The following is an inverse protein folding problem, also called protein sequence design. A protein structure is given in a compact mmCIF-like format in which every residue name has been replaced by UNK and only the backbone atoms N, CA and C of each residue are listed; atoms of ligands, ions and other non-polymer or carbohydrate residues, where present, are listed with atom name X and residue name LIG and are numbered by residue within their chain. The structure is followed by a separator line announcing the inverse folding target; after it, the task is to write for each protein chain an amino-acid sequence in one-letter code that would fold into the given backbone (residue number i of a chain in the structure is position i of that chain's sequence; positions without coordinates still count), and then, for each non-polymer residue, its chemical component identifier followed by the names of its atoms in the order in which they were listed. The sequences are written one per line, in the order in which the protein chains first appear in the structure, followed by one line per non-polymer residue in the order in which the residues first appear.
data_IF_155402477211
#
_entry.id   IF_155402477211
#
_cell.length_a   1.000
_cell.length_b   1.000
_cell.length_c   1.000
_cell.angle_alpha   90.00
_cell.angle_beta   90.00
_cell.angle_gamma   90.00
#
_symmetry.space_group_name_H-M   'P 1'
#
loop_
_entity.id
_entity.type
_entity.pdbx_description
1 polymer ?
#
# COMPACT_ATOMS: atom_id res chain seq x y z
N UNK A 1 -5.02 7.71 31.97
CA UNK A 1 -4.19 7.58 30.61
C UNK A 1 -4.66 8.67 29.74
N UNK A 2 -5.37 10.13 29.25
CA UNK A 2 -6.05 9.96 28.37
C UNK A 2 -5.49 10.82 27.34
N UNK A 3 -4.14 10.71 27.28
CA UNK A 3 -3.24 11.05 26.61
C UNK A 3 -2.93 10.25 25.32
N UNK A 4 -3.22 9.15 25.82
CA UNK A 4 -3.09 7.54 24.70
C UNK A 4 -4.51 7.53 23.87
N UNK A 5 -5.58 8.04 24.30
CA UNK A 5 -7.12 7.44 23.95
C UNK A 5 -6.80 9.37 22.66
N UNK A 6 -6.15 10.08 22.63
CA UNK A 6 -5.93 11.30 21.95
C UNK A 6 -5.18 10.28 20.51
N UNK A 7 -4.82 9.16 20.07
CA UNK A 7 -3.44 8.99 19.20
C UNK A 7 -4.69 7.14 19.26
N UNK A 8 -5.34 7.43 19.49
CA UNK A 8 -6.31 6.22 18.51
C UNK A 8 -6.71 6.53 17.44
N UNK A 9 -7.73 7.50 17.04
CA UNK A 9 -8.19 7.69 15.89
C UNK A 9 -6.85 7.94 14.47
N UNK A 10 -5.83 8.73 14.75
CA UNK A 10 -4.27 8.70 13.71
C UNK A 10 -3.91 7.72 13.84
N UNK A 11 -3.45 6.19 14.64
CA UNK A 11 -3.27 5.13 14.86
C UNK A 11 -4.05 4.42 14.29
N UNK A 12 -5.11 4.57 14.08
CA UNK A 12 -6.30 3.81 13.24
C UNK A 12 -6.61 4.04 11.59
N UNK A 13 -6.04 5.42 11.27
CA UNK A 13 -6.05 6.13 9.83
C UNK A 13 -4.95 5.46 9.52
N UNK A 14 -3.91 5.26 9.73
CA UNK A 14 -2.40 4.56 9.35
C UNK A 14 -2.59 3.22 9.12
N UNK A 15 -3.13 2.31 10.07
CA UNK A 15 -3.64 0.77 10.24
C UNK A 15 -4.63 0.61 8.75
N UNK A 16 -5.11 1.09 8.77
CA UNK A 16 -6.58 0.87 7.85
C UNK A 16 -6.33 1.67 6.43
N UNK A 17 -5.71 2.28 6.77
CA UNK A 17 -5.49 2.73 5.09
C UNK A 17 -4.15 2.23 4.81
N UNK A 18 -3.14 1.24 5.34
CA UNK A 18 -1.98 0.55 5.05
C UNK A 18 -2.77 -0.70 4.58
N UNK A 19 -3.65 -1.21 5.49
CA UNK A 19 -4.18 -2.59 5.18
C UNK A 19 -5.05 -2.54 3.64
N UNK A 20 -5.60 -1.36 3.59
CA UNK A 20 -6.35 -1.17 2.01
C UNK A 20 -5.69 -0.76 1.00
N UNK A 21 -4.47 -0.49 1.48
CA UNK A 21 -3.76 -0.28 0.45
C UNK A 21 -2.80 -1.60 0.33
N UNK A 22 -2.40 -2.63 0.65
CA UNK A 22 -1.86 -3.71 1.10
C UNK A 22 -3.12 -4.42 0.00
N UNK A 23 -4.49 -4.68 -0.09
CA UNK A 23 -5.11 -5.42 -0.33
C UNK A 23 -5.72 -4.34 -2.04
N UNK A 24 -5.74 -3.45 -2.36
CA UNK A 24 -5.35 -2.77 -3.38
C UNK A 24 -4.34 -2.74 -4.51
N UNK A 25 -3.16 -2.82 -3.60
CA UNK A 25 -2.18 -2.99 -4.25
C UNK A 25 -2.11 -4.58 -4.82
N UNK A 26 -2.35 -5.46 -3.89
CA UNK A 26 -2.31 -6.72 -4.45
C UNK A 26 -2.97 -6.89 -5.63
N UNK A 27 -4.58 -6.24 -5.40
CA UNK A 27 -5.42 -6.61 -6.04
C UNK A 27 -5.04 -6.11 -7.82
N UNK A 28 -4.50 -4.89 -7.83
CA UNK A 28 -3.75 -3.97 -8.87
C UNK A 28 -2.65 -4.96 -9.52
N UNK A 29 -2.05 -5.61 -8.72
CA UNK A 29 -0.79 -6.73 -8.94
C UNK A 29 -1.16 -7.33 -9.48
N UNK A 30 -2.23 -8.80 -9.13
CA UNK A 30 -2.55 -9.54 -9.59
C UNK A 30 -3.65 -9.55 -10.63
N UNK A 31 -4.45 -8.15 -11.34
CA UNK A 31 -4.43 -8.28 -12.33
C UNK A 31 -3.81 -7.55 -13.48
N UNK A 32 -2.06 -7.08 -13.29
CA UNK A 32 -1.46 -6.86 -14.22
C UNK A 32 -0.81 -8.06 -14.56
N UNK A 33 -0.47 -8.97 -13.22
CA UNK A 33 -0.14 -10.44 -13.20
C UNK A 33 -0.45 -11.49 -14.29
N UNK A 34 -2.04 -10.75 -14.40
CA UNK A 34 -2.80 -12.00 -15.17
C UNK A 34 -2.86 -11.71 -16.44
N UNK A 35 -3.52 -10.19 -16.67
CA UNK A 35 -3.74 -9.60 -17.76
C UNK A 35 -2.64 -8.91 -18.61
N UNK A 36 -1.70 -8.78 -18.22
CA UNK A 36 -0.80 -8.31 -18.83
C UNK A 36 0.57 -8.38 -18.39
N UNK A 37 1.16 -9.83 -18.56
CA UNK A 37 2.61 -10.35 -17.99
C UNK A 37 3.38 -9.33 -18.44
N UNK A 38 3.42 -9.23 -19.78
CA UNK A 38 4.14 -8.56 -20.48
C UNK A 38 4.90 -7.32 -20.36
N UNK A 39 3.81 -6.79 -19.34
CA UNK A 39 4.47 -5.47 -18.36
C UNK A 39 5.27 -5.66 -17.13
N UNK A 40 5.50 -7.04 -16.64
CA UNK A 40 6.40 -7.19 -15.34
C UNK A 40 8.08 -7.58 -16.37
N UNK A 41 7.73 -8.72 -17.89
CA UNK A 41 8.62 -8.59 -18.36
C UNK A 41 9.70 -7.34 -18.93
N UNK A 42 8.62 -6.51 -19.59
CA UNK A 42 9.67 -5.27 -19.52
C UNK A 42 10.13 -3.81 -18.48
N UNK A 43 9.74 -4.40 -17.24
CA UNK A 43 10.45 -3.73 -16.17
C UNK A 43 11.28 -4.54 -15.76
N UNK A 44 11.46 -5.86 -15.95
CA UNK A 44 12.25 -6.78 -15.57
C UNK A 44 13.28 -7.55 -16.69
N UNK A 45 13.58 -6.99 -17.81
CA UNK A 45 14.55 -6.82 -18.72
C UNK A 45 15.38 -8.39 -18.77
N UNK A 46 16.36 -8.08 -17.70
CA UNK A 46 16.92 -8.76 -17.52
C UNK A 46 16.94 -10.28 -17.04
N UNK A 47 15.91 -10.58 -16.81
CA UNK A 47 14.99 -11.78 -15.77
C UNK A 47 14.70 -12.48 -16.72
N UNK A 48 15.26 -13.54 -16.82
CA UNK A 48 14.91 -14.41 -17.75
C UNK A 48 13.25 -14.99 -17.70
N UNK A 49 12.67 -15.62 -19.03
CA UNK A 49 11.31 -15.87 -19.02
C UNK A 49 10.53 -17.09 -18.13
N UNK A 50 11.53 -17.77 -17.90
CA UNK A 50 11.51 -19.39 -16.93
C UNK A 50 12.21 -18.84 -15.54
N UNK A 51 11.81 -17.82 -14.97
CA UNK A 51 12.65 -17.82 -13.86
C UNK A 51 12.06 -16.34 -13.38
N UNK A 52 10.69 -15.70 -14.35
CA UNK A 52 10.26 -15.18 -13.54
C UNK A 52 8.69 -15.38 -13.84
N UNK A 53 7.93 -15.43 -12.52
CA UNK A 53 6.49 -15.76 -12.07
C UNK A 53 5.67 -14.29 -11.94
N UNK A 54 5.42 -14.01 -13.73
CA UNK A 54 4.69 -12.39 -13.68
C UNK A 54 3.59 -12.32 -12.28
N UNK A 55 2.85 -13.24 -12.03
CA UNK A 55 1.83 -13.09 -11.03
C UNK A 55 2.33 -12.61 -9.49
N UNK A 56 3.24 -13.84 -9.37
CA UNK A 56 4.03 -14.11 -7.78
C UNK A 56 4.60 -12.28 -8.00
N UNK A 57 5.31 -11.86 -8.88
CA UNK A 57 5.97 -11.04 -8.74
C UNK A 57 4.60 -9.56 -8.95
N UNK A 58 3.74 -9.70 -9.45
CA UNK A 58 2.50 -8.26 -9.88
C UNK A 58 2.04 -8.36 -8.10
N UNK A 59 1.76 -9.64 -7.51
CA UNK A 59 1.25 -9.24 -6.09
C UNK A 59 2.16 -8.82 -5.28
N UNK A 60 3.67 -9.20 -5.16
CA UNK A 60 4.59 -8.79 -4.24
C UNK A 60 4.78 -7.24 -4.44
N UNK A 61 4.93 -6.99 -5.36
CA UNK A 61 5.09 -5.67 -6.32
C UNK A 61 4.09 -4.52 -5.57
N UNK A 62 2.96 -5.20 -6.02
CA UNK A 62 1.36 -4.68 -5.75
C UNK A 62 0.95 -4.26 -4.05
N UNK A 63 1.28 -5.46 -3.04
CA UNK A 63 1.49 -5.46 -1.58
C UNK A 63 2.38 -4.14 -1.37
N UNK A 64 3.50 -4.43 -1.96
CA UNK A 64 4.58 -3.52 -1.03
C UNK A 64 4.34 -2.30 -1.44
N UNK A 65 4.21 -1.68 -2.73
CA UNK A 65 3.73 -0.03 -3.00
C UNK A 65 2.18 0.02 -2.69
N UNK A 66 1.59 -0.94 -2.74
CA UNK A 66 -0.04 -0.62 -1.78
C UNK A 66 0.55 -0.14 -0.08
N UNK A 67 0.98 -0.78 0.41
CA UNK A 67 1.35 -0.91 1.85
C UNK A 67 1.98 0.51 2.11
N UNK A 68 3.00 0.76 0.97
CA UNK A 68 4.22 2.27 1.46
C UNK A 68 2.61 3.36 0.84
N UNK A 69 2.11 3.10 0.06
CA UNK A 69 1.31 4.57 -0.52
C UNK A 69 -0.20 4.11 0.55
N UNK A 70 -0.61 3.60 1.36
CA UNK A 70 -2.07 3.50 2.37
C UNK A 70 -0.80 4.71 3.53
N UNK A 71 0.30 3.60 3.79
CA UNK A 71 1.00 3.89 5.42
C UNK A 71 0.91 5.80 4.84
N UNK A 72 2.05 6.15 3.83
CA UNK A 72 1.79 7.52 3.62
C UNK A 72 0.44 8.49 3.84
N UNK A 73 -0.76 7.81 2.91
CA UNK A 73 -1.65 8.57 3.16
C UNK A 73 -2.50 8.48 4.79
N UNK A 74 -2.02 7.49 5.12
CA UNK A 74 -2.25 7.39 6.49
C UNK A 74 -1.43 8.40 7.67
N UNK A 75 -0.49 8.43 7.50
CA UNK A 75 0.78 9.76 8.42
C UNK A 75 -0.13 11.22 7.64
N UNK A 76 -0.42 11.02 6.72
CA UNK A 76 -1.10 12.34 6.15
C UNK A 76 -2.21 13.04 6.79
N UNK A 77 -3.23 11.84 6.71
CA UNK A 77 -4.31 12.02 7.57
C UNK A 77 -4.74 11.93 9.01
N UNK A 78 -3.76 11.02 9.56
CA UNK A 78 -3.13 11.27 11.31
C UNK A 78 -2.92 12.62 11.67
N UNK A 79 -1.64 13.27 10.64
CA UNK A 79 -1.12 14.96 10.92
C UNK A 79 -2.45 15.33 11.05
N UNK A 80 -3.00 15.75 9.88
CA UNK A 80 -4.27 16.38 9.62
C UNK A 80 -5.33 16.84 10.77
N UNK A 81 -6.12 15.36 11.40
CA UNK A 81 -6.53 14.87 11.62
C UNK A 81 -5.96 15.83 13.40
N UNK A 82 -4.85 15.88 13.64
CA UNK A 82 -4.40 16.08 15.33
C UNK A 82 -4.35 17.89 15.05
N UNK A 83 -3.88 18.22 13.95
CA UNK A 83 -4.09 19.33 13.34
C UNK A 83 -5.38 20.30 13.61
N UNK A 84 -6.36 19.44 12.74
CA UNK A 84 -7.55 19.88 13.37
C UNK A 84 -8.60 20.03 14.57
N UNK A 85 -7.82 18.59 15.50
CA UNK A 85 -8.15 18.55 16.78
C UNK A 85 -7.47 19.86 17.70
N UNK A 86 -6.20 20.48 17.53
CA UNK A 86 -5.38 21.41 18.18
C UNK A 86 -6.21 22.88 17.96
N UNK A 87 -6.84 22.73 17.33
CA UNK A 87 -7.92 24.35 16.32
C UNK A 87 -9.27 24.06 16.90
N UNK A 88 -9.31 23.13 17.61
CA UNK A 88 -11.19 23.43 18.01
C UNK A 88 -10.67 23.59 19.90
#
# INVERSE_FOLDING_TARGET
MPELEQFKTPIAFVVTLTILGCIGGAAVGYLMGTYNPAYYRAMFPDVQPQRLDELAVGIGLGVTQGSFGGFVAGIVLAVASLIANARA
#
